data_IF_487482351678
#
_entry.id   IF_487482351678
#
_cell.length_a   1.000
_cell.length_b   1.000
_cell.length_c   1.000
_cell.angle_alpha   90.00
_cell.angle_beta   90.00
_cell.angle_gamma   90.00
#
_symmetry.space_group_name_H-M   'P 1'
#
loop_
_entity.id
_entity.type
_entity.pdbx_description
1 polymer ?
#
# COMPACT_ATOMS: atom_id res chain seq x y z
N UNK A 1 15.01 -67.56 32.60
CA UNK A 1 15.45 -67.01 32.41
C UNK A 1 15.45 -65.30 33.61
N UNK A 2 16.64 -65.37 33.95
CA UNK A 2 16.79 -64.86 34.85
C UNK A 2 16.48 -62.96 34.73
N UNK A 3 15.52 -62.51 35.18
CA UNK A 3 15.23 -61.34 35.35
C UNK A 3 16.06 -60.00 35.27
N UNK A 4 16.05 -59.11 34.47
CA UNK A 4 17.33 -57.71 34.15
C UNK A 4 17.36 -57.41 35.83
N UNK A 5 17.94 -57.34 36.44
CA UNK A 5 18.13 -56.01 37.39
C UNK A 5 17.73 -54.93 37.28
N UNK A 6 17.83 -54.15 35.77
CA UNK A 6 17.13 -53.21 35.89
C UNK A 6 15.64 -52.71 35.74
N UNK A 7 15.33 -54.08 34.87
CA UNK A 7 13.81 -53.87 35.22
C UNK A 7 13.08 -54.20 36.77
N UNK A 8 13.71 -54.83 37.81
CA UNK A 8 13.42 -55.02 39.13
C UNK A 8 13.61 -54.20 39.76
N UNK A 9 14.88 -52.90 39.61
CA UNK A 9 14.57 -51.26 40.09
C UNK A 9 13.90 -50.45 39.84
N UNK A 10 13.42 -50.59 38.21
CA UNK A 10 12.21 -50.14 37.91
C UNK A 10 10.71 -49.83 38.57
N UNK A 11 10.82 -51.42 39.03
CA UNK A 11 9.27 -51.68 39.51
C UNK A 11 9.23 -51.75 41.47
N UNK A 12 10.37 -50.92 41.83
CA UNK A 12 10.50 -50.18 43.12
C UNK A 12 10.89 -48.67 42.74
N UNK A 13 10.29 -47.99 41.70
CA UNK A 13 9.59 -46.34 41.52
C UNK A 13 8.61 -46.61 42.12
N UNK A 14 8.09 -45.75 42.92
CA UNK A 14 6.79 -45.15 43.73
C UNK A 14 6.16 -44.68 42.11
N UNK A 15 4.73 -45.45 42.03
CA UNK A 15 4.52 -44.66 40.69
C UNK A 15 3.27 -43.28 41.18
N UNK A 16 3.93 -42.35 40.69
CA UNK A 16 3.29 -41.04 40.22
C UNK A 16 2.07 -40.76 39.82
N UNK A 17 1.28 -40.70 40.10
CA UNK A 17 -0.11 -40.84 39.47
C UNK A 17 -0.50 -38.95 39.05
N UNK A 18 -0.72 -38.84 38.23
CA UNK A 18 -1.51 -36.94 38.19
C UNK A 18 -2.19 -36.77 38.82
N UNK A 19 -1.76 -35.52 39.60
CA UNK A 19 -3.06 -34.90 40.54
C UNK A 19 -3.85 -34.68 40.16
N UNK A 20 -4.26 -34.43 39.15
CA UNK A 20 -6.02 -34.53 38.63
C UNK A 20 -5.71 -35.99 37.74
N UNK A 21 -6.71 -37.20 38.52
CA UNK A 21 -6.78 -37.93 37.71
C UNK A 21 -7.75 -38.23 36.71
N UNK A 22 -8.32 -37.94 35.42
CA UNK A 22 -8.73 -37.14 34.28
C UNK A 22 -9.00 -37.18 33.28
N UNK A 23 -8.31 -37.95 32.00
CA UNK A 23 -8.48 -37.82 30.97
C UNK A 23 -9.25 -36.89 30.40
N UNK A 24 -9.66 -35.41 29.87
CA UNK A 24 -10.90 -34.79 29.60
C UNK A 24 -11.82 -35.55 28.46
N UNK A 25 -11.58 -36.98 28.07
CA UNK A 25 -12.41 -37.79 27.35
C UNK A 25 -12.71 -39.22 27.50
N UNK A 26 -12.81 -39.57 28.87
CA UNK A 26 -12.91 -40.53 29.25
C UNK A 26 -13.74 -40.21 30.98
N UNK A 27 -15.11 -41.26 31.31
CA UNK A 27 -16.04 -40.82 31.92
C UNK A 27 -15.42 -41.87 33.44
N UNK A 28 -14.16 -41.42 33.74
CA UNK A 28 -13.64 -42.33 34.63
C UNK A 28 -14.15 -41.63 36.12
N UNK A 29 -14.12 -41.96 37.17
CA UNK A 29 -14.89 -41.98 38.61
C UNK A 29 -13.82 -40.63 38.82
N UNK A 30 -14.19 -39.36 39.19
CA UNK A 30 -13.38 -38.19 39.48
C UNK A 30 -12.72 -38.82 40.88
N UNK A 31 -11.97 -39.00 40.86
CA UNK A 31 -11.61 -39.21 42.79
C UNK A 31 -12.00 -37.86 43.35
N UNK A 32 -13.10 -38.10 43.93
CA UNK A 32 -13.48 -36.70 45.20
C UNK A 32 -11.94 -35.53 45.77
N UNK A 33 -11.58 -36.90 46.04
CA UNK A 33 -10.75 -36.39 47.03
C UNK A 33 -9.10 -35.41 46.41
N UNK A 34 -9.48 -35.66 45.27
CA UNK A 34 -8.49 -34.92 44.77
C UNK A 34 -8.28 -32.97 44.85
N UNK A 35 -9.68 -32.97 44.79
CA UNK A 35 -9.66 -30.96 45.26
C UNK A 35 -9.11 -31.12 46.53
N UNK A 36 -9.20 -32.33 47.53
CA UNK A 36 -9.09 -31.90 48.87
C UNK A 36 -7.57 -32.06 49.10
N UNK A 37 -6.58 -32.38 48.25
CA UNK A 37 -5.39 -32.66 48.46
C UNK A 37 -4.80 -31.35 47.74
N UNK A 38 -5.33 -30.64 46.95
CA UNK A 38 -5.18 -29.12 46.72
C UNK A 38 -4.95 -27.93 47.76
N UNK A 39 -4.00 -28.33 48.20
CA UNK A 39 -3.36 -26.67 48.98
C UNK A 39 -4.14 -25.38 48.97
N UNK A 40 -5.74 -24.83 49.43
CA UNK A 40 -6.30 -23.58 48.87
C UNK A 40 -5.30 -22.32 48.53
N UNK A 41 -4.48 -22.24 49.17
CA UNK A 41 -3.42 -20.91 49.86
C UNK A 41 -2.76 -21.06 48.24
N UNK A 42 -1.81 -22.17 48.27
CA UNK A 42 -1.02 -22.18 47.31
C UNK A 42 -1.51 -21.94 45.35
N UNK A 43 -2.84 -22.88 45.75
CA UNK A 43 -3.55 -22.28 44.30
C UNK A 43 -4.27 -21.01 43.88
N UNK A 44 -5.20 -20.63 45.16
CA UNK A 44 -5.21 -19.31 45.14
C UNK A 44 -3.99 -17.83 44.62
N UNK A 45 -2.92 -18.03 45.41
CA UNK A 45 -2.08 -17.56 45.27
C UNK A 45 -1.00 -17.35 43.36
N UNK A 46 -1.43 -19.07 43.15
CA UNK A 46 -1.24 -18.61 41.63
C UNK A 46 -2.15 -18.50 40.52
N UNK A 47 -3.78 -18.32 40.85
CA UNK A 47 -4.59 -17.78 40.47
C UNK A 47 -3.79 -15.96 40.69
N UNK A 48 -3.50 -15.55 41.96
CA UNK A 48 -3.26 -14.37 41.82
C UNK A 48 -2.18 -13.94 41.05
N UNK A 49 -1.26 -14.25 40.75
CA UNK A 49 -0.31 -14.57 40.27
C UNK A 49 -0.48 -14.08 38.45
N UNK A 50 -1.29 -14.83 38.24
CA UNK A 50 -1.61 -15.20 36.54
C UNK A 50 -2.79 -13.92 36.25
N UNK A 51 -3.32 -13.32 37.57
CA UNK A 51 -4.57 -12.04 36.85
C UNK A 51 -3.80 -11.10 37.23
N UNK A 52 -2.63 -11.04 38.39
CA UNK A 52 -1.87 -9.73 37.98
C UNK A 52 -1.40 -9.84 36.53
N UNK A 53 -0.65 -11.04 36.02
CA UNK A 53 0.07 -10.91 34.57
C UNK A 53 -0.65 -10.52 33.60
N UNK A 54 -2.38 -11.33 33.59
CA UNK A 54 -3.09 -11.02 32.58
C UNK A 54 -3.16 -9.22 32.36
N UNK A 55 -3.61 -8.37 33.77
CA UNK A 55 -3.70 -7.59 33.78
C UNK A 55 -2.40 -6.70 33.42
N UNK A 56 -1.50 -7.10 33.74
CA UNK A 56 0.15 -6.47 33.05
C UNK A 56 0.17 -6.66 31.31
N UNK A 57 -0.55 -7.46 31.14
CA UNK A 57 -0.01 -7.94 29.44
C UNK A 57 -1.70 -7.21 29.01
N UNK A 58 -2.38 -7.04 29.68
CA UNK A 58 -3.66 -5.90 29.17
C UNK A 58 -3.09 -4.48 28.49
N UNK A 59 -2.85 -4.05 29.73
CA UNK A 59 -2.34 -2.72 29.53
C UNK A 59 -1.09 -2.85 28.80
N UNK A 60 -0.36 -3.56 29.12
CA UNK A 60 0.59 -3.38 27.97
C UNK A 60 0.00 -3.31 26.72
N UNK A 61 -0.72 -4.45 26.16
CA UNK A 61 -1.28 -4.54 24.34
C UNK A 61 -1.78 -3.09 24.25
N UNK A 62 -2.84 -2.69 25.18
CA UNK A 62 -3.45 -1.31 25.20
C UNK A 62 -2.85 0.00 24.62
N UNK A 63 -1.44 -0.21 25.38
CA UNK A 63 -0.37 0.83 25.35
C UNK A 63 -0.28 1.10 23.45
N UNK A 64 0.54 -0.36 23.45
CA UNK A 64 0.98 -0.82 22.11
C UNK A 64 -0.16 -0.59 20.73
N UNK A 65 -1.49 -0.78 20.88
CA UNK A 65 -2.38 -0.71 20.12
C UNK A 65 -2.98 1.15 20.01
N UNK A 66 -2.86 1.76 21.33
CA UNK A 66 -3.08 3.41 21.27
C UNK A 66 -1.71 3.83 20.07
N UNK A 67 -0.51 3.46 20.52
CA UNK A 67 0.27 4.21 19.59
C UNK A 67 0.48 3.71 18.62
N UNK A 68 0.23 2.41 17.81
CA UNK A 68 -0.22 2.23 16.36
C UNK A 68 -0.92 2.94 15.60
N UNK A 69 -2.40 2.88 16.16
CA UNK A 69 -3.44 3.95 16.23
C UNK A 69 -2.90 5.02 15.68
N UNK A 70 -2.47 5.80 17.03
CA UNK A 70 -1.79 7.17 16.44
C UNK A 70 -0.36 7.34 15.38
N UNK A 71 0.59 6.20 15.09
CA UNK A 71 0.97 6.63 13.69
C UNK A 71 0.40 5.82 12.70
N UNK A 72 -1.20 5.11 12.14
CA UNK A 72 -1.56 4.87 11.39
C UNK A 72 -2.25 6.32 11.07
N UNK A 73 -2.88 7.15 11.70
CA UNK A 73 -3.30 8.59 11.69
C UNK A 73 -2.35 9.60 11.03
N UNK A 74 -1.42 9.07 11.83
CA UNK A 74 -0.31 10.15 11.01
C UNK A 74 0.33 9.93 10.21
N UNK A 75 0.35 8.47 9.31
CA UNK A 75 0.35 8.15 7.58
C UNK A 75 -0.75 8.52 6.97
N UNK A 76 -1.75 8.06 7.61
CA UNK A 76 -2.81 8.77 6.97
C UNK A 76 -3.05 10.23 6.40
N UNK A 77 -2.52 11.08 7.43
CA UNK A 77 -2.06 12.37 7.21
C UNK A 77 -1.33 12.76 6.07
N UNK A 78 -0.23 12.19 6.20
CA UNK A 78 0.73 11.88 5.31
C UNK A 78 0.21 12.18 3.89
N UNK A 79 -0.11 11.18 3.80
CA UNK A 79 -0.89 10.24 2.59
C UNK A 79 -1.53 11.28 2.03
N UNK A 80 -2.71 12.04 2.48
CA UNK A 80 -3.80 12.80 1.74
C UNK A 80 -2.85 14.35 1.61
N UNK A 81 -1.89 14.49 1.74
CA UNK A 81 -0.79 15.70 1.87
C UNK A 81 -0.30 15.44 0.76
N UNK A 82 0.08 14.47 0.37
CA UNK A 82 1.10 13.60 -0.72
C UNK A 82 -0.24 13.79 -1.99
N UNK A 83 -1.36 13.23 -2.09
CA UNK A 83 -2.25 13.16 -2.48
C UNK A 83 -3.05 14.52 -3.25
N UNK A 84 -2.95 14.91 -2.53
CA UNK A 84 -3.26 16.64 -2.76
C UNK A 84 -2.50 17.61 -3.80
N UNK A 85 -1.15 17.50 -3.45
CA UNK A 85 -0.18 17.65 -4.18
C UNK A 85 -0.02 16.99 -5.67
N UNK A 86 -0.10 15.62 -5.51
CA UNK A 86 0.41 14.79 -6.76
C UNK A 86 -1.34 15.49 -8.07
N UNK A 87 -2.56 15.47 -7.27
CA UNK A 87 -3.62 16.12 -7.63
C UNK A 87 -3.45 17.39 -8.56
N UNK A 88 -2.97 18.69 -8.13
CA UNK A 88 -2.21 20.02 -8.40
C UNK A 88 -1.52 19.89 -9.28
N UNK A 89 -0.77 19.44 -9.03
CA UNK A 89 0.64 18.57 -10.09
C UNK A 89 0.13 17.88 -11.78
N UNK A 90 -1.26 16.93 -11.19
CA UNK A 90 -1.79 16.91 -12.37
C UNK A 90 -2.61 17.80 -13.27
N UNK A 91 -3.55 18.58 -12.72
CA UNK A 91 -4.33 19.62 -12.97
C UNK A 91 -3.37 20.36 -14.26
N UNK A 92 -1.95 20.71 -13.62
CA UNK A 92 -1.14 21.43 -13.96
C UNK A 92 -0.50 20.69 -15.50
N UNK A 93 -0.54 19.53 -15.95
CA UNK A 93 -0.32 18.85 -16.31
C UNK A 93 -0.94 18.91 -17.72
N UNK A 94 -2.27 18.29 -17.38
CA UNK A 94 -3.22 18.58 -17.89
C UNK A 94 -3.49 19.94 -18.95
N UNK A 95 -3.16 21.14 -18.29
CA UNK A 95 -3.34 22.30 -18.74
C UNK A 95 -1.92 22.12 -19.73
N UNK A 96 -0.74 22.10 -19.41
CA UNK A 96 0.16 21.97 -20.17
C UNK A 96 -0.11 21.03 -21.64
N UNK A 97 -0.62 20.23 -21.40
CA UNK A 97 -1.18 19.03 -22.82
C UNK A 97 -2.46 19.45 -23.59
N UNK A 98 -3.27 20.85 -23.05
CA UNK A 98 -4.17 21.38 -23.60
C UNK A 98 -3.19 22.62 -24.49
N UNK A 99 -2.56 23.21 -23.97
CA UNK A 99 -1.61 24.52 -24.17
C UNK A 99 -0.73 23.41 -25.40
N UNK A 100 -0.20 22.75 -25.29
CA UNK A 100 0.98 21.82 -26.45
C UNK A 100 -0.39 21.52 -28.06
N UNK A 101 -1.37 21.14 -27.85
CA UNK A 101 -2.43 20.64 -28.82
C UNK A 101 -2.71 21.60 -29.31
N UNK A 102 -2.85 23.34 -28.79
CA UNK A 102 -3.54 24.21 -29.25
C UNK A 102 -2.18 24.94 -29.94
N UNK A 103 -1.11 24.90 -29.37
CA UNK A 103 0.16 25.14 -30.24
C UNK A 103 0.42 24.32 -31.36
N UNK A 104 0.19 22.92 -31.70
CA UNK A 104 0.36 21.89 -32.75
C UNK A 104 -0.44 22.48 -33.58
N UNK A 105 -2.34 22.76 -32.96
CA UNK A 105 -2.73 23.64 -34.20
C UNK A 105 -2.69 24.54 -34.86
N UNK A 106 -2.11 25.77 -34.57
CA UNK A 106 -1.75 26.98 -34.77
C UNK A 106 -0.34 26.83 -35.54
N UNK A 107 0.35 25.65 -35.24
CA UNK A 107 1.91 25.50 -35.98
C UNK A 107 0.86 24.93 -37.41
N UNK A 108 0.19 23.65 -37.60
CA UNK A 108 -0.18 23.25 -38.74
C UNK A 108 -0.80 24.11 -39.29
N UNK A 109 -2.09 25.25 -38.65
CA UNK A 109 -2.36 26.30 -39.52
C UNK A 109 -1.31 27.10 -40.33
N UNK A 110 -0.16 27.80 -39.52
CA UNK A 110 0.77 28.49 -40.21
C UNK A 110 1.66 27.50 -41.64
N UNK A 111 1.64 26.46 -41.19
CA UNK A 111 2.48 25.18 -42.97
C UNK A 111 1.69 25.71 -43.77
N UNK A 112 0.00 25.47 -43.52
CA UNK A 112 -1.18 25.64 -44.39
C UNK A 112 -1.11 26.76 -45.02
N UNK A 113 -1.21 28.08 -44.19
CA UNK A 113 -1.39 29.33 -44.84
C UNK A 113 0.42 29.56 -45.69
N UNK A 114 1.59 29.22 -45.22
CA UNK A 114 2.39 28.99 -46.41
C UNK A 114 1.95 28.37 -47.59
N UNK A 115 1.73 27.21 -47.48
CA UNK A 115 1.28 26.39 -48.46
C UNK A 115 0.48 27.25 -49.90
N UNK A 116 -0.59 27.85 -48.94
CA UNK A 116 -1.32 28.24 -49.86
C UNK A 116 -1.01 29.89 -50.51
N UNK A 117 -0.54 30.73 -49.54
CA UNK A 117 0.74 31.64 -50.16
C UNK A 117 1.65 31.03 -51.49
N UNK A 118 2.36 30.28 -51.27
CA UNK A 118 3.56 29.92 -51.99
C UNK A 118 2.43 29.35 -53.97
N UNK A 119 1.40 28.79 -53.52
CA UNK A 119 0.40 28.41 -54.50
C UNK A 119 -0.12 29.79 -55.21
N UNK A 120 -0.47 31.10 -54.39
CA UNK A 120 -0.69 32.18 -54.75
C UNK A 120 0.20 33.17 -55.40
N UNK A 121 1.41 32.44 -54.99
CA UNK A 121 2.03 33.21 -56.01
C UNK A 121 2.68 32.85 -56.93
N UNK A 122 2.80 31.68 -57.22
CA UNK A 122 2.75 30.42 -58.35
C UNK A 122 1.61 31.22 -60.03
N UNK A 123 0.95 31.07 -58.72
CA UNK A 123 -0.69 31.48 -60.23
C UNK A 123 -0.23 33.22 -60.69
N UNK A 124 -0.13 33.84 -59.19
CA UNK A 124 0.49 35.34 -60.03
C UNK A 124 1.32 35.66 -60.84
N UNK A 125 2.37 34.48 -60.65
CA UNK A 125 3.30 34.57 -61.76
C UNK A 125 2.82 34.30 -62.90
N UNK A 126 2.06 33.06 -62.90
CA UNK A 126 1.26 32.57 -64.30
C UNK A 126 0.31 33.49 -65.05
N UNK A 127 -0.13 34.27 -64.75
CA UNK A 127 -1.21 35.52 -64.95
C UNK A 127 -0.36 36.63 -65.63
N UNK A 128 1.03 37.14 -64.73
CA UNK A 128 1.84 38.06 -65.02
C UNK A 128 2.47 37.46 -65.99
N UNK A 129 2.59 36.33 -66.19
CA UNK A 129 3.18 35.77 -67.99
C UNK A 129 2.70 35.68 -68.78
N UNK A 130 1.07 35.97 -69.18
CA UNK A 130 0.18 35.74 -70.02
C UNK A 130 0.09 37.74 -70.48
N UNK A 131 1.13 38.88 -69.92
CA UNK A 131 0.75 39.98 -70.15
C UNK A 131 2.27 40.29 -71.02
N UNK A 132 2.01 41.16 -71.95
CA UNK A 132 3.06 41.41 -73.15
C UNK A 132 4.21 42.19 -72.03
N UNK A 133 5.45 41.75 -72.63
CA UNK A 133 6.48 41.99 -71.90
C UNK A 133 6.92 43.57 -71.68
N UNK A 134 6.64 44.51 -72.13
CA UNK A 134 6.20 45.92 -71.64
C UNK A 134 5.30 46.28 -70.24
N UNK A 135 4.46 45.33 -70.31
CA UNK A 135 3.38 45.19 -68.95
C UNK A 135 3.77 44.36 -68.02
N UNK A 136 4.56 43.65 -68.14
CA UNK A 136 5.11 42.77 -67.08
C UNK A 136 5.74 43.11 -65.57
N UNK A 137 4.51 42.76 -64.65
CA UNK A 137 5.07 43.02 -63.29
C UNK A 137 6.52 42.23 -62.64
N UNK A 138 6.86 43.28 -61.85
CA UNK A 138 8.24 42.79 -61.13
C UNK A 138 7.72 41.24 -60.59
N UNK A 139 8.80 40.55 -60.73
CA UNK A 139 8.65 38.94 -59.64
C UNK A 139 8.06 39.34 -58.14
N UNK A 140 7.78 38.82 -57.41
CA UNK A 140 6.97 38.89 -56.18
C UNK A 140 8.11 38.43 -55.45
N UNK A 141 8.45 39.28 -54.18
CA UNK A 141 9.77 38.91 -53.16
C UNK A 141 9.53 38.78 -51.98
N UNK A 142 8.63 37.43 -51.54
CA UNK A 142 8.67 37.32 -49.80
C UNK A 142 9.75 37.89 -49.16
N UNK A 143 9.92 38.37 -48.10
CA UNK A 143 10.95 38.91 -47.17
C UNK A 143 10.45 38.23 -45.87
N UNK A 144 11.19 37.40 -46.03
CA UNK A 144 10.88 36.70 -44.26
C UNK A 144 11.69 37.31 -43.10
N UNK A 145 11.33 37.99 -42.48
CA UNK A 145 12.16 38.91 -41.42
C UNK A 145 11.72 38.22 -40.09
#
# INVERSE_FOLDING_TARGET
IEKDPDIVRLQSIPMFLPVMRGTLSLPANRDPEVLERLQPVHFNNMCRRVQVHYSVMANRVAADQAHLTAKVKEIDSDIAKIHSAMVERQKTYSSYAEHLSKLHNVSQQLSRCNAILNETIASAEVLNNFLEIEDRLEPFVWTTH
#
